data_IF_488925781712
#
_entry.id   IF_488925781712
#
_cell.length_a   1.000
_cell.length_b   1.000
_cell.length_c   1.000
_cell.angle_alpha   90.00
_cell.angle_beta   90.00
_cell.angle_gamma   90.00
#
_symmetry.space_group_name_H-M   'P 1'
#
loop_
_entity.id
_entity.type
_entity.pdbx_description
1 polymer ?
#
# COMPACT_ATOMS: atom_id res chain seq x y z
N UNK A 1 -55.53 -1.41 61.77
CA UNK A 1 -54.32 -0.57 62.25
C UNK A 1 -53.11 -1.61 63.39
N UNK A 2 -52.78 -2.44 62.77
CA UNK A 2 -51.92 -3.27 62.96
C UNK A 2 -50.76 -3.98 61.67
N UNK A 3 -51.29 -3.93 60.49
CA UNK A 3 -50.71 -4.06 59.74
C UNK A 3 -49.36 -3.25 59.09
N UNK A 4 -49.87 -1.78 59.19
CA UNK A 4 -48.95 -0.89 58.47
C UNK A 4 -47.48 -0.37 58.94
N UNK A 5 -47.49 -0.89 60.60
CA UNK A 5 -46.39 -0.78 61.28
C UNK A 5 -44.78 -1.53 60.95
N UNK A 6 -45.47 -2.71 60.63
CA UNK A 6 -44.07 -3.89 59.86
C UNK A 6 -43.73 -3.46 58.63
N UNK A 7 -44.64 -2.74 57.66
CA UNK A 7 -43.56 -2.60 56.74
C UNK A 7 -43.08 -1.24 56.30
N UNK A 8 -42.81 -0.36 57.79
CA UNK A 8 -41.83 0.70 57.22
C UNK A 8 -40.76 0.64 57.65
N UNK A 9 -40.34 -0.98 59.02
CA UNK A 9 -39.23 -1.13 59.46
C UNK A 9 -38.34 -2.53 58.35
N UNK A 10 -38.86 -2.46 57.38
CA UNK A 10 -38.11 -3.62 56.42
C UNK A 10 -37.81 -2.92 54.76
N UNK A 11 -37.47 -1.52 55.33
CA UNK A 11 -36.64 -0.42 53.97
C UNK A 11 -35.53 0.31 54.73
N UNK A 12 -34.81 0.02 55.82
CA UNK A 12 -33.86 0.68 56.27
C UNK A 12 -32.81 -0.01 56.23
N UNK A 13 -32.84 -1.36 55.94
CA UNK A 13 -31.46 -2.30 55.61
C UNK A 13 -30.73 -2.61 54.72
N UNK A 14 -30.91 -1.63 53.50
CA UNK A 14 -29.87 -1.59 52.78
C UNK A 14 -28.76 -0.40 52.74
N UNK A 15 -28.16 -0.19 53.39
CA UNK A 15 -26.69 -0.37 53.97
C UNK A 15 -25.92 -0.76 52.47
N UNK A 16 -25.40 -0.18 51.41
CA UNK A 16 -24.26 -0.72 50.55
C UNK A 16 -22.94 -0.25 50.88
N UNK A 17 -22.64 -1.40 51.33
CA UNK A 17 -21.19 -1.68 51.63
C UNK A 17 -20.57 -0.80 50.53
N UNK A 18 -19.44 -0.22 50.56
CA UNK A 18 -18.24 0.58 49.45
C UNK A 18 -17.39 -1.14 49.16
N UNK A 19 -17.61 -1.71 48.31
CA UNK A 19 -16.44 -2.32 47.59
C UNK A 19 -15.50 -1.61 47.02
N UNK A 20 -14.65 -1.54 47.85
CA UNK A 20 -13.10 -1.28 47.18
C UNK A 20 -12.63 -2.14 46.07
N UNK A 21 -12.91 -2.34 44.77
CA UNK A 21 -12.40 -3.64 44.08
C UNK A 21 -10.97 -2.27 43.69
N UNK A 22 -9.95 -3.09 44.40
CA UNK A 22 -8.93 -3.10 43.90
C UNK A 22 -8.38 -3.86 42.55
N UNK A 23 -8.81 -3.34 41.21
CA UNK A 23 -8.70 -3.40 40.22
C UNK A 23 -6.74 -3.58 40.62
N UNK A 24 -5.88 -4.89 40.92
CA UNK A 24 -4.86 -4.68 40.48
C UNK A 24 -4.87 -5.00 38.90
N UNK A 25 -4.58 -3.66 37.97
CA UNK A 25 -3.95 -3.74 36.93
C UNK A 25 -2.99 -4.50 36.69
N UNK A 26 -2.91 -5.90 36.20
CA UNK A 26 -1.90 -6.38 36.03
C UNK A 26 -1.38 -5.42 34.17
N UNK A 27 -0.39 -4.68 34.12
CA UNK A 27 0.03 -4.42 33.18
C UNK A 27 0.29 -5.42 32.09
N UNK A 28 -0.04 -5.59 31.33
CA UNK A 28 -0.36 -6.48 30.42
C UNK A 28 0.98 -5.38 29.87
N UNK A 29 2.06 -6.15 29.39
CA UNK A 29 2.91 -5.51 28.77
C UNK A 29 2.74 -6.09 27.17
N UNK A 30 1.73 -5.12 26.82
CA UNK A 30 1.40 -4.74 25.41
C UNK A 30 2.71 -4.79 24.10
N UNK A 31 3.51 -6.09 24.25
CA UNK A 31 4.58 -6.47 23.13
C UNK A 31 3.67 -5.56 21.71
N UNK A 32 4.20 -4.30 21.82
CA UNK A 32 3.97 -3.93 20.65
C UNK A 32 4.78 -4.43 19.74
N UNK A 33 3.84 -5.45 18.29
CA UNK A 33 4.91 -5.77 17.60
C UNK A 33 4.52 -4.52 16.65
N UNK A 34 6.03 -3.92 16.88
CA UNK A 34 6.19 -3.34 15.60
C UNK A 34 6.10 -3.91 14.20
N UNK A 35 4.89 -4.08 13.71
CA UNK A 35 5.34 -4.39 11.97
C UNK A 35 5.49 -3.56 11.75
N UNK A 36 6.71 -3.88 10.42
CA UNK A 36 7.37 -2.65 9.66
C UNK A 36 6.45 -2.46 8.92
N UNK A 37 6.28 -0.81 9.36
CA UNK A 37 5.92 0.13 8.60
C UNK A 37 6.68 0.45 7.26
N UNK A 38 6.08 0.41 6.38
CA UNK A 38 6.45 0.80 5.25
C UNK A 38 6.39 2.41 4.90
N UNK A 39 7.90 3.18 5.08
CA UNK A 39 7.34 4.39 4.85
C UNK A 39 6.74 5.27 3.40
N UNK A 40 5.53 5.84 3.99
CA UNK A 40 5.12 6.82 2.79
C UNK A 40 6.24 7.42 1.78
N UNK A 41 7.19 8.03 2.36
CA UNK A 41 8.18 8.42 1.63
C UNK A 41 9.32 7.63 1.43
N UNK A 42 10.09 7.56 0.33
CA UNK A 42 11.09 6.86 -0.07
C UNK A 42 12.24 7.95 0.30
N UNK A 43 13.16 7.80 0.58
CA UNK A 43 14.46 9.26 1.12
C UNK A 43 15.22 9.45 -0.14
N UNK A 44 15.66 8.50 -0.97
CA UNK A 44 16.43 8.11 -1.97
C UNK A 44 15.61 7.48 -3.55
N UNK A 45 14.68 8.28 -4.04
CA UNK A 45 14.50 7.64 -5.01
C UNK A 45 15.27 7.87 -6.53
N UNK A 46 15.52 6.40 -7.04
CA UNK A 46 16.24 6.25 -8.48
C UNK A 46 16.14 7.27 -9.36
N UNK A 47 17.08 7.78 -10.02
CA UNK A 47 17.32 8.81 -10.98
C UNK A 47 17.24 8.06 -11.99
N UNK A 48 17.51 6.56 -12.30
CA UNK A 48 17.91 5.39 -13.12
C UNK A 48 16.04 4.91 -13.14
N UNK A 49 15.38 4.47 -14.80
CA UNK A 49 14.47 3.41 -14.09
C UNK A 49 15.03 2.41 -13.81
N UNK A 50 13.35 1.88 -12.98
CA UNK A 50 13.80 0.71 -11.88
C UNK A 50 13.32 -0.51 -12.81
N UNK A 51 12.06 -0.13 -14.00
CA UNK A 51 11.84 -1.10 -14.73
C UNK A 51 11.97 -0.50 -16.50
N UNK A 52 12.73 -1.28 -17.36
CA UNK A 52 12.33 -0.92 -18.81
C UNK A 52 11.84 -1.92 -19.61
N UNK A 53 11.35 -1.39 -20.81
CA UNK A 53 10.49 -2.06 -21.67
C UNK A 53 11.05 -1.51 -23.27
N UNK A 54 11.35 -2.04 -24.40
CA UNK A 54 11.70 -1.01 -25.65
C UNK A 54 11.82 -1.91 -26.55
N UNK A 55 11.42 -1.71 -27.94
CA UNK A 55 11.20 -2.27 -28.66
C UNK A 55 11.51 -1.16 -30.08
N UNK A 56 12.45 -2.01 -31.08
CA UNK A 56 12.65 -0.80 -32.62
C UNK A 56 11.11 -0.82 -33.22
N UNK A 57 11.16 0.11 -33.80
CA UNK A 57 9.85 0.34 -35.29
C UNK A 57 10.80 0.55 -36.13
N UNK A 58 10.28 -0.32 -37.22
CA UNK A 58 10.69 0.23 -38.52
C UNK A 58 10.07 1.69 -39.06
N UNK A 59 10.57 2.13 -39.82
CA UNK A 59 10.67 3.65 -40.28
C UNK A 59 10.59 3.77 -41.67
N UNK A 60 10.64 2.29 -42.23
CA UNK A 60 10.19 2.27 -43.26
C UNK A 60 11.48 2.71 -44.57
N UNK A 61 12.57 3.48 -43.85
CA UNK A 61 14.18 4.26 -44.49
C UNK A 61 15.06 3.43 -44.20
N UNK A 62 15.60 2.21 -43.55
CA UNK A 62 16.21 1.50 -43.34
C UNK A 62 16.74 1.86 -41.23
N UNK A 63 15.57 2.54 -40.82
CA UNK A 63 16.10 2.51 -39.61
C UNK A 63 17.07 3.75 -39.36
N UNK A 64 17.38 4.33 -40.12
CA UNK A 64 17.67 5.62 -40.03
C UNK A 64 17.59 6.75 -39.16
N UNK A 65 16.19 6.68 -38.15
CA UNK A 65 15.54 7.55 -37.31
C UNK A 65 15.66 6.44 -35.90
N UNK A 66 16.28 5.39 -36.13
CA UNK A 66 16.19 4.93 -34.50
C UNK A 66 14.96 4.72 -33.80
N UNK A 67 13.74 4.72 -34.15
CA UNK A 67 12.92 4.76 -33.72
C UNK A 67 12.35 3.65 -33.15
N UNK A 68 11.75 4.15 -31.93
CA UNK A 68 11.10 2.59 -30.61
C UNK A 68 10.14 2.94 -30.09
N UNK A 69 9.27 2.06 -29.68
CA UNK A 69 8.26 2.09 -28.58
C UNK A 69 9.36 1.31 -27.37
N UNK A 70 9.23 2.72 -26.32
CA UNK A 70 9.33 2.19 -24.93
C UNK A 70 9.15 2.61 -23.79
N UNK A 71 8.86 1.51 -22.88
CA UNK A 71 8.50 2.50 -21.45
C UNK A 71 9.13 2.54 -20.36
N UNK A 72 9.31 2.92 -19.91
CA UNK A 72 10.32 3.67 -18.78
C UNK A 72 9.84 3.73 -17.35
N UNK A 73 9.77 2.91 -16.20
CA UNK A 73 9.25 3.17 -14.82
C UNK A 73 9.88 3.82 -13.92
N UNK A 74 9.96 5.26 -13.50
CA UNK A 74 10.69 5.93 -12.38
C UNK A 74 10.34 5.79 -11.00
N UNK A 75 10.68 5.70 -9.85
CA UNK A 75 10.57 6.22 -8.57
C UNK A 75 10.20 7.42 -8.40
N UNK A 76 9.70 7.79 -7.38
CA UNK A 76 9.03 9.17 -7.07
C UNK A 76 9.25 9.01 -5.32
N UNK A 77 9.21 10.29 -4.93
CA UNK A 77 9.49 10.41 -3.14
C UNK A 77 8.48 10.07 -2.71
N UNK A 78 7.38 9.43 -3.39
CA UNK A 78 6.06 8.89 -2.62
C UNK A 78 6.71 7.57 -3.21
N UNK A 79 6.58 6.43 -1.39
CA UNK A 79 6.99 5.07 -1.99
C UNK A 79 6.24 4.02 -2.58
N UNK A 80 4.75 4.58 -3.02
CA UNK A 80 4.06 3.89 -3.53
C UNK A 80 3.56 4.62 -5.11
N UNK A 81 4.25 5.48 -5.13
CA UNK A 81 3.97 6.53 -6.72
C UNK A 81 4.90 6.19 -7.44
N UNK A 82 4.90 6.09 -8.45
CA UNK A 82 5.76 6.23 -9.65
C UNK A 82 5.57 6.50 -11.12
N UNK A 83 6.14 7.09 -12.00
CA UNK A 83 6.17 7.54 -13.03
C UNK A 83 6.71 7.02 -14.27
N UNK A 84 5.53 6.91 -15.01
CA UNK A 84 6.23 6.02 -16.52
C UNK A 84 6.13 6.85 -17.43
N UNK A 85 7.20 6.84 -18.07
CA UNK A 85 7.27 7.86 -19.00
C UNK A 85 7.47 6.79 -20.28
N UNK A 86 6.07 7.08 -21.58
CA UNK A 86 6.41 5.94 -22.57
C UNK A 86 6.65 7.02 -24.21
N UNK A 87 7.24 6.36 -24.93
CA UNK A 87 7.62 6.74 -26.17
C UNK A 87 7.14 5.66 -27.13
N UNK A 88 7.08 6.43 -28.28
CA UNK A 88 6.32 5.63 -29.79
C UNK A 88 7.21 6.88 -30.74
N UNK A 89 8.29 6.63 -31.22
CA UNK A 89 8.67 7.10 -32.86
C UNK A 89 9.17 8.27 -31.92
N UNK A 90 8.66 9.79 -32.01
CA UNK A 90 8.61 10.87 -31.60
C UNK A 90 8.14 11.89 -30.21
N UNK A 91 6.70 10.71 -30.19
CA UNK A 91 6.07 10.69 -29.24
C UNK A 91 6.06 10.78 -27.83
N UNK A 92 5.91 11.38 -26.76
CA UNK A 92 6.12 11.09 -25.50
C UNK A 92 4.88 11.31 -24.97
N UNK A 93 4.79 10.55 -23.97
CA UNK A 93 3.38 10.68 -22.95
C UNK A 93 4.56 10.03 -21.69
N UNK A 94 3.57 10.94 -20.48
CA UNK A 94 4.18 10.82 -19.23
C UNK A 94 2.69 10.59 -18.16
N UNK A 95 2.98 8.87 -17.55
CA UNK A 95 1.73 9.15 -16.35
C UNK A 95 2.14 8.74 -14.96
N UNK A 96 1.19 8.45 -14.28
CA UNK A 96 1.69 8.46 -13.04
C UNK A 96 0.56 7.03 -12.43
N UNK A 97 1.25 5.94 -12.13
CA UNK A 97 0.71 5.27 -10.97
C UNK A 97 1.26 4.99 -9.70
N UNK A 98 0.32 4.41 -8.95
CA UNK A 98 0.01 4.11 -7.38
C UNK A 98 -0.09 2.88 -6.60
N UNK A 99 0.86 2.10 -6.46
CA UNK A 99 0.61 0.57 -6.43
C UNK A 99 0.20 0.51 -4.90
N UNK A 100 -0.77 -0.16 -4.64
CA UNK A 100 -1.03 -0.73 -3.55
C UNK A 100 -0.43 -1.12 -2.08
N UNK A 101 -0.69 -0.47 -1.10
CA UNK A 101 0.67 -0.90 -0.07
C UNK A 101 -0.10 -1.97 0.84
N UNK A 102 0.74 -2.97 0.56
CA UNK A 102 0.88 -4.10 1.14
C UNK A 102 1.77 -4.25 2.50
N UNK A 103 1.94 -3.66 2.92
CA UNK A 103 2.76 -3.52 4.50
C UNK A 103 4.60 -4.19 3.95
N UNK A 104 4.51 -3.92 2.60
CA UNK A 104 6.10 -4.28 1.60
C UNK A 104 6.48 -2.97 0.90
N UNK A 105 7.87 -3.37 0.59
CA UNK A 105 8.25 -2.53 -0.33
C UNK A 105 7.42 -2.83 -1.64
N UNK A 106 6.94 -2.18 -2.60
CA UNK A 106 6.75 -2.29 -4.00
C UNK A 106 7.66 -2.78 -4.77
N UNK A 107 7.63 -3.88 -5.65
CA UNK A 107 8.61 -4.03 -6.59
C UNK A 107 7.60 -3.84 -7.84
N UNK A 108 7.75 -2.85 -8.28
CA UNK A 108 7.38 -2.44 -9.84
C UNK A 108 8.73 -3.51 -10.85
N UNK A 109 7.72 -4.04 -11.99
CA UNK A 109 8.13 -4.49 -13.41
C UNK A 109 7.00 -4.30 -14.30
N UNK A 110 8.06 -4.62 -15.70
CA UNK A 110 7.29 -4.57 -17.11
C UNK A 110 7.30 -5.98 -17.84
N UNK A 111 6.26 -6.41 -17.92
CA UNK A 111 6.55 -7.94 -18.85
C UNK A 111 6.19 -7.75 -20.39
N UNK A 112 6.56 -8.44 -21.35
CA UNK A 112 5.89 -8.27 -22.79
C UNK A 112 4.26 -8.33 -22.82
N UNK A 113 3.60 -7.85 -23.53
CA UNK A 113 2.11 -8.20 -23.80
C UNK A 113 1.94 -8.87 -24.77
N UNK A 114 0.78 -8.83 -25.14
CA UNK A 114 0.43 -10.25 -26.48
C UNK A 114 1.28 -10.09 -27.93
N UNK A 115 1.14 -8.60 -27.62
CA UNK A 115 2.41 -7.67 -29.02
C UNK A 115 3.20 -7.32 -29.03
N UNK A 116 4.21 -6.95 -30.05
CA UNK A 116 5.50 -6.24 -29.64
C UNK A 116 5.52 -4.74 -29.11
N UNK A 117 4.23 -4.22 -29.73
CA UNK A 117 3.94 -2.81 -28.92
C UNK A 117 2.98 -3.11 -27.55
N UNK A 118 3.07 -3.94 -27.36
CA UNK A 118 1.67 -4.28 -26.20
C UNK A 118 3.24 -4.56 -24.44
N UNK A 119 3.16 -4.02 -23.26
CA UNK A 119 3.53 -4.41 -22.32
C UNK A 119 2.27 -4.53 -21.00
N UNK A 120 2.33 -5.22 -19.84
CA UNK A 120 1.83 -5.22 -18.85
C UNK A 120 2.84 -4.72 -17.58
N UNK A 121 2.45 -3.31 -17.43
CA UNK A 121 2.88 -3.08 -15.67
C UNK A 121 2.40 -3.69 -14.66
N UNK A 122 3.46 -3.74 -13.74
CA UNK A 122 2.91 -4.54 -12.73
C UNK A 122 3.73 -4.77 -11.49
N UNK A 123 3.50 -5.41 -10.75
CA UNK A 123 4.06 -5.30 -9.11
C UNK A 123 4.28 -6.81 -8.39
N UNK A 124 5.32 -7.09 -7.52
CA UNK A 124 4.87 -8.27 -6.64
C UNK A 124 3.79 -8.04 -5.62
N UNK A 125 2.90 -9.05 -5.29
CA UNK A 125 2.62 -9.31 -4.08
C UNK A 125 3.33 -9.52 -2.82
N UNK A 126 2.85 -9.91 -1.68
CA UNK A 126 3.66 -9.98 -0.44
C UNK A 126 4.21 -11.47 -0.28
N UNK A 127 3.75 -12.44 -1.60
CA UNK A 127 4.21 -13.57 -1.77
C UNK A 127 5.34 -13.73 -2.98
N UNK A 128 5.73 -12.22 -3.70
CA UNK A 128 6.38 -12.00 -4.37
C UNK A 128 5.58 -12.78 -6.02
N UNK A 129 4.79 -12.62 -6.28
CA UNK A 129 3.53 -13.09 -7.40
C UNK A 129 3.66 -11.90 -8.34
N UNK A 130 3.75 -11.45 -9.71
CA UNK A 130 3.15 -10.43 -10.35
C UNK A 130 2.09 -10.54 -10.49
N UNK A 131 1.54 -9.30 -10.14
CA UNK A 131 0.21 -8.82 -10.38
C UNK A 131 -0.35 -7.90 -11.20
N UNK A 132 -1.06 -8.04 -12.31
CA UNK A 132 -0.75 -6.69 -13.24
C UNK A 132 -1.52 -5.35 -12.71
N UNK A 133 -0.67 -4.20 -13.36
CA UNK A 133 -1.43 -3.19 -12.82
C UNK A 133 -2.12 -2.64 -14.19
N UNK A 134 -3.84 -3.22 -13.82
CA UNK A 134 -4.74 -2.71 -14.36
C UNK A 134 -5.02 -3.27 -15.72
#
# INVERSE_FOLDING_TARGET
MRAIVYFVLLVLGISCTGIENKQNETKLDSVVIKVPTVSENRELPSKKPIAAYAMPIDDGIGNVNNWKFAVNIYETAKTFNYKVQIQYKEIRATEMITIPNFGIDPVVSIKPGKSSLDCIIGFNDTKGLFKEYI
#
